data_IF_447272837209
#
_entry.id   IF_447272837209
#
_cell.length_a   1.000
_cell.length_b   1.000
_cell.length_c   1.000
_cell.angle_alpha   90.00
_cell.angle_beta   90.00
_cell.angle_gamma   90.00
#
_symmetry.space_group_name_H-M   'P 1'
#
loop_
_entity.id
_entity.type
_entity.pdbx_description
1 polymer ?
#
# COMPACT_ATOMS: atom_id res chain seq x y z
N UNK A 1 -13.59 17.17 32.67
CA UNK A 1 -13.09 16.99 30.99
C UNK A 1 -13.83 17.37 30.47
N UNK A 2 -13.75 18.93 30.01
CA UNK A 2 -14.17 20.31 28.44
C UNK A 2 -14.13 20.19 27.71
N UNK A 3 -14.48 19.52 26.72
CA UNK A 3 -14.66 19.20 25.19
C UNK A 3 -14.76 20.80 25.06
N UNK A 4 -14.37 21.15 23.19
CA UNK A 4 -14.37 22.65 22.97
C UNK A 4 -14.93 22.20 21.68
N UNK A 5 -16.18 22.92 21.31
CA UNK A 5 -16.32 23.10 19.63
C UNK A 5 -15.31 24.23 18.86
N UNK A 6 -15.07 23.55 17.60
CA UNK A 6 -14.15 24.55 16.83
C UNK A 6 -14.79 24.64 15.36
N UNK A 7 -14.71 25.59 15.32
CA UNK A 7 -15.79 26.06 13.64
C UNK A 7 -15.03 25.55 12.42
N UNK A 8 -13.82 25.62 12.73
CA UNK A 8 -12.74 24.95 11.58
C UNK A 8 -12.03 23.95 11.84
N UNK A 9 -12.29 22.67 11.36
CA UNK A 9 -10.77 21.58 11.15
C UNK A 9 -9.52 21.82 11.28
N UNK A 10 -8.38 21.71 11.91
CA UNK A 10 -7.32 21.93 11.70
C UNK A 10 -6.59 21.39 10.64
N UNK A 11 -6.08 22.09 9.35
CA UNK A 11 -5.30 20.77 8.42
C UNK A 11 -5.00 19.62 8.80
N UNK A 12 -4.81 18.71 7.87
CA UNK A 12 -4.70 17.27 8.37
C UNK A 12 -2.88 17.59 7.85
N UNK A 13 -2.32 17.25 8.96
CA UNK A 13 -0.97 17.45 8.83
C UNK A 13 -0.84 15.86 8.83
N UNK A 14 0.82 15.41 7.76
CA UNK A 14 1.59 14.16 7.84
C UNK A 14 0.62 12.75 6.99
N UNK A 15 0.08 13.70 6.01
CA UNK A 15 -0.31 12.39 4.82
C UNK A 15 0.97 12.06 4.26
N UNK A 16 1.24 10.68 4.03
CA UNK A 16 2.11 10.61 3.28
C UNK A 16 1.52 10.30 2.27
N UNK A 17 2.63 10.07 0.86
CA UNK A 17 2.00 10.33 -0.42
C UNK A 17 2.68 9.08 -1.35
N UNK A 18 1.67 7.87 -1.69
CA UNK A 18 2.09 6.92 -2.74
C UNK A 18 3.12 7.61 -3.94
N UNK A 19 3.99 7.33 -3.57
CA UNK A 19 4.67 7.24 -5.24
C UNK A 19 4.05 6.00 -6.10
N UNK A 20 3.69 7.07 -7.72
CA UNK A 20 2.53 5.87 -8.48
C UNK A 20 3.57 5.47 -9.63
N UNK A 21 4.54 6.11 -9.64
CA UNK A 21 5.61 4.86 -10.45
C UNK A 21 5.94 3.77 -10.24
N UNK A 22 6.93 3.90 -8.75
CA UNK A 22 7.10 2.67 -8.06
C UNK A 22 5.55 1.84 -7.91
N UNK A 23 4.71 1.93 -7.45
CA UNK A 23 3.77 1.23 -7.61
C UNK A 23 3.15 0.27 -8.55
N UNK A 24 3.53 1.50 -9.72
CA UNK A 24 2.97 0.54 -11.33
C UNK A 24 4.37 -0.25 -11.72
N UNK A 25 4.99 -0.16 -11.45
CA UNK A 25 7.07 -0.81 -11.64
C UNK A 25 6.54 -2.18 -10.34
N UNK A 26 6.39 -2.15 -9.25
CA UNK A 26 6.30 -3.27 -8.46
C UNK A 26 4.73 -4.11 -9.11
N UNK A 27 3.60 -3.81 -9.70
CA UNK A 27 2.50 -4.47 -10.23
C UNK A 27 3.50 -5.03 -11.73
N UNK A 28 4.11 -4.42 -12.62
CA UNK A 28 4.60 -5.10 -13.80
C UNK A 28 5.54 -6.56 -12.94
N UNK A 29 6.06 -5.94 -12.21
CA UNK A 29 7.17 -7.12 -11.49
C UNK A 29 6.15 -8.46 -11.17
N UNK A 30 5.26 -7.98 -10.41
CA UNK A 30 4.10 -9.04 -9.91
C UNK A 30 3.65 -10.07 -11.33
N UNK A 31 3.46 -9.29 -11.62
CA UNK A 31 2.40 -9.47 -13.29
C UNK A 31 3.76 -10.39 -14.01
N UNK A 32 5.07 -10.59 -13.88
CA UNK A 32 5.97 -11.39 -14.31
C UNK A 32 6.33 -12.43 -13.50
N UNK A 33 6.13 -12.63 -12.62
CA UNK A 33 6.12 -13.14 -11.48
C UNK A 33 4.83 -14.05 -10.43
N UNK A 34 3.97 -14.03 -11.04
CA UNK A 34 2.77 -14.44 -10.59
C UNK A 34 2.57 -15.77 -9.22
N UNK A 35 2.23 -15.20 -8.39
CA UNK A 35 1.72 -15.92 -7.72
C UNK A 35 2.86 -16.18 -5.91
N UNK A 36 4.16 -14.94 -6.39
CA UNK A 36 4.88 -14.89 -5.67
C UNK A 36 4.95 -13.91 -4.90
N UNK A 37 5.52 -13.57 -3.30
CA UNK A 37 5.12 -12.34 -2.77
C UNK A 37 6.42 -11.56 -2.94
N UNK A 38 5.86 -10.36 -3.35
CA UNK A 38 7.12 -9.28 -2.86
C UNK A 38 7.12 -8.43 -1.87
N UNK A 39 8.08 -8.10 -1.52
CA UNK A 39 8.72 -7.97 -0.15
C UNK A 39 9.10 -6.71 -0.61
N UNK A 40 8.12 -5.46 0.34
CA UNK A 40 8.51 -4.32 -0.63
C UNK A 40 8.62 -3.52 0.97
N UNK A 41 9.44 -2.59 1.51
CA UNK A 41 9.71 -1.56 2.37
C UNK A 41 8.45 -0.35 2.18
N UNK A 42 7.80 0.08 3.30
CA UNK A 42 6.97 1.02 3.28
C UNK A 42 7.51 2.33 2.34
N UNK A 43 8.51 2.52 3.29
CA UNK A 43 9.01 3.69 2.99
C UNK A 43 9.58 3.72 0.92
N UNK A 44 9.45 2.65 0.59
CA UNK A 44 10.06 2.55 -0.79
C UNK A 44 8.55 2.98 -1.24
N UNK A 45 7.74 2.75 -1.03
CA UNK A 45 6.06 3.02 -1.62
C UNK A 45 5.60 4.49 -1.36
N UNK A 46 6.42 4.69 0.02
CA UNK A 46 5.76 6.53 0.54
C UNK A 46 7.48 6.82 0.93
N UNK A 47 8.06 7.47 -0.23
CA UNK A 47 9.39 7.86 0.28
C UNK A 47 9.45 9.50 1.26
N UNK A 48 8.36 9.55 1.73
CA UNK A 48 7.86 10.99 2.10
C UNK A 48 7.91 10.72 3.39
N UNK A 49 7.72 9.03 3.66
CA UNK A 49 7.73 8.86 5.25
C UNK A 49 9.05 8.10 5.42
N UNK A 50 10.34 8.55 5.11
CA UNK A 50 11.03 8.65 5.58
C UNK A 50 11.95 9.21 6.61
N UNK A 51 12.83 8.63 7.25
CA UNK A 51 12.99 9.35 8.83
C UNK A 51 12.14 9.09 9.86
N UNK A 52 10.90 8.65 9.44
CA UNK A 52 9.75 8.59 10.49
C UNK A 52 10.30 7.64 11.86
N UNK A 53 10.15 7.65 12.89
CA UNK A 53 10.30 6.62 14.13
C UNK A 53 9.13 4.88 13.44
N UNK A 54 10.55 4.44 13.72
CA UNK A 54 10.29 2.73 13.35
C UNK A 54 8.63 2.15 13.43
N UNK A 55 7.88 2.75 15.36
CA UNK A 55 6.85 2.15 15.44
C UNK A 55 5.75 2.68 14.47
N UNK A 56 5.95 4.06 14.12
CA UNK A 56 4.88 5.01 13.38
C UNK A 56 4.50 4.12 12.00
N UNK A 57 5.86 3.59 11.49
CA UNK A 57 5.82 3.37 10.28
C UNK A 57 5.30 1.73 10.09
N UNK A 58 5.64 0.97 11.32
CA UNK A 58 4.94 -0.23 11.68
C UNK A 58 3.31 -0.10 11.67
N UNK A 59 2.74 0.78 12.17
CA UNK A 59 1.62 1.13 11.99
C UNK A 59 0.81 1.74 10.54
N UNK A 60 2.11 2.44 9.97
CA UNK A 60 1.48 2.61 8.28
C UNK A 60 1.92 1.53 7.76
N UNK A 61 2.30 0.47 7.81
CA UNK A 61 2.32 -0.52 7.05
C UNK A 61 1.33 -1.58 7.41
N UNK A 62 0.89 -1.76 8.45
CA UNK A 62 -0.40 -2.28 8.38
C UNK A 62 -1.64 -1.76 8.09
N UNK A 63 -1.81 -0.36 8.08
CA UNK A 63 -2.82 0.26 7.41
C UNK A 63 -2.68 0.46 5.77
N UNK A 64 -1.49 0.16 5.17
CA UNK A 64 -1.32 0.03 4.31
C UNK A 64 -1.75 -1.27 3.38
N UNK A 65 -1.55 -2.35 3.96
CA UNK A 65 -1.76 -3.46 3.57
C UNK A 65 -3.17 -3.72 3.90
N UNK A 66 -4.13 -3.39 5.22
CA UNK A 66 -5.59 -3.30 5.07
C UNK A 66 -5.73 -2.34 3.80
N UNK A 67 -5.53 -1.36 3.71
CA UNK A 67 -6.02 -0.52 2.28
C UNK A 67 -6.45 -1.16 1.32
N UNK A 68 -5.14 -2.22 1.16
CA UNK A 68 -5.16 -2.72 -0.24
C UNK A 68 -5.66 -3.83 -0.30
N UNK A 69 -5.98 -4.31 0.51
CA UNK A 69 -7.28 -5.55 0.64
C UNK A 69 -8.23 -5.23 0.62
N UNK A 70 -8.81 -3.53 1.15
CA UNK A 70 -10.36 -2.97 0.76
C UNK A 70 -10.45 -2.66 -0.33
N UNK A 71 -9.50 -2.41 -1.37
CA UNK A 71 -9.09 -1.97 -3.10
C UNK A 71 -9.28 -0.33 -2.68
N UNK A 72 -8.75 -0.07 -1.44
CA UNK A 72 -8.70 1.47 -1.38
C UNK A 72 -7.02 2.45 -2.00
N UNK A 73 -6.33 1.33 -2.59
CA UNK A 73 -4.93 1.97 -3.17
C UNK A 73 -5.09 1.68 -4.26
N UNK A 74 -5.03 2.64 -5.60
CA UNK A 74 -4.61 2.74 -6.71
C UNK A 74 -3.09 2.22 -6.86
N UNK A 75 -2.56 1.79 -7.57
CA UNK A 75 -3.47 0.57 -8.87
C UNK A 75 -3.52 -0.37 -8.11
N UNK A 76 -3.07 -1.06 -7.11
CA UNK A 76 -3.02 -2.31 -5.88
C UNK A 76 -5.18 -2.79 -6.30
N UNK A 77 -5.88 -1.47 -6.38
CA UNK A 77 -6.96 -1.77 -6.79
C UNK A 77 -7.66 -2.77 -7.73
N UNK A 78 -6.63 -2.25 -9.02
CA UNK A 78 -7.34 -3.12 -10.52
C UNK A 78 -7.08 -3.95 -10.48
N UNK A 79 -6.48 -5.05 -9.64
CA UNK A 79 -5.85 -6.30 -9.65
C UNK A 79 -6.05 -6.99 -8.32
N UNK A 80 -6.23 -8.64 -8.61
CA UNK A 80 -6.58 -9.53 -6.79
C UNK A 80 -5.10 -9.89 -6.14
N UNK A 81 -4.97 -8.24 -5.36
CA UNK A 81 -4.17 -8.37 -5.02
C UNK A 81 -4.18 -8.40 -3.08
N UNK A 82 -3.39 -9.56 -3.09
CA UNK A 82 -2.92 -10.09 -1.32
C UNK A 82 -2.05 -9.08 -0.60
N UNK A 83 -2.35 -8.68 0.54
CA UNK A 83 -1.51 -8.45 1.26
C UNK A 83 -1.10 -8.38 2.83
N UNK A 84 0.09 -8.69 3.39
CA UNK A 84 0.36 -9.01 4.48
C UNK A 84 1.38 -7.54 5.36
N UNK A 85 1.29 -7.07 6.50
CA UNK A 85 2.82 -6.75 6.75
C UNK A 85 3.22 -7.17 8.00
N UNK A 86 4.35 -7.01 7.77
CA UNK A 86 5.48 -7.58 8.82
C UNK A 86 6.64 -6.55 9.40
N UNK A 87 6.59 -5.45 10.84
CA UNK A 87 7.17 -4.49 11.17
C UNK A 87 6.97 -3.57 10.06
N UNK A 88 8.05 -2.97 9.25
CA UNK A 88 7.51 -1.83 8.43
C UNK A 88 7.94 -2.17 6.65
N UNK A 89 7.84 -3.67 7.00
CA UNK A 89 7.60 -4.22 5.21
C UNK A 89 6.46 -4.48 4.99
N UNK A 90 5.65 -4.37 3.96
CA UNK A 90 4.93 -5.26 3.14
C UNK A 90 5.11 -6.27 2.39
N UNK A 91 4.49 -6.72 2.54
CA UNK A 91 4.09 -8.14 1.59
C UNK A 91 3.29 -8.22 0.71
N UNK A 92 3.59 -8.01 -0.88
CA UNK A 92 2.11 -7.92 -1.66
C UNK A 92 2.44 -9.23 -2.58
N UNK A 93 1.05 -9.55 -3.69
CA UNK A 93 1.36 -10.77 -4.30
C UNK A 93 0.01 -10.23 -5.13
N UNK A 94 0.14 -10.72 -6.43
CA UNK A 94 -0.91 -10.75 -7.26
C UNK A 94 -1.59 -12.27 -7.48
N UNK A 95 -2.66 -12.69 -6.56
CA UNK A 95 -3.02 -14.09 -6.60
C UNK A 95 -3.94 -14.02 -7.88
N UNK A 96 -3.77 -13.86 -8.93
CA UNK A 96 -4.89 -13.99 -10.26
C UNK A 96 -4.44 -15.33 -10.80
N UNK A 97 -5.34 -16.33 -10.95
CA UNK A 97 -5.15 -17.46 -11.58
C UNK A 97 -5.05 -17.14 -13.46
N UNK A 98 -3.95 -18.18 -14.24
CA UNK A 98 -3.94 -17.76 -15.09
C UNK A 98 -4.86 -17.50 -16.78
N UNK A 99 -6.28 -17.97 -16.23
CA UNK A 99 -7.50 -17.48 -16.87
C UNK A 99 -7.91 -15.92 -16.52
N UNK A 100 -7.47 -15.31 -15.29
CA UNK A 100 -7.96 -14.08 -14.80
C UNK A 100 -7.03 -13.68 -15.39
N UNK A 101 -5.61 -13.81 -15.47
CA UNK A 101 -4.57 -13.03 -16.22
C UNK A 101 -4.49 -12.79 -17.52
N UNK A 102 -5.18 -13.75 -18.08
CA UNK A 102 -5.48 -13.64 -19.91
C UNK A 102 -6.93 -13.05 -20.11
N UNK A 103 -7.56 -13.40 -19.35
CA UNK A 103 -8.96 -11.81 -19.35
C UNK A 103 -8.72 -10.69 -19.56
N UNK A 104 -7.55 -10.21 -18.48
CA UNK A 104 -7.36 -8.75 -18.31
C UNK A 104 -5.77 -8.27 -19.28
N UNK A 105 -5.15 -9.43 -20.42
CA UNK A 105 -4.59 -9.45 -21.35
C UNK A 105 -3.34 -9.20 -21.15
N UNK A 106 -2.81 -10.21 -20.39
CA UNK A 106 -1.30 -10.82 -20.04
C UNK A 106 -1.30 -12.56 -20.47
#
# INVERSE_FOLDING_TARGET
MSFVFVDELPPIQGRTTIDNERAEELIDEMLANPGRWAKVPYVWLYPDAEGQEEKKLIGRARNLSNRIHRGEIRPFSDYPCESRARKTECYIRINATKRQLKEMGF
#
